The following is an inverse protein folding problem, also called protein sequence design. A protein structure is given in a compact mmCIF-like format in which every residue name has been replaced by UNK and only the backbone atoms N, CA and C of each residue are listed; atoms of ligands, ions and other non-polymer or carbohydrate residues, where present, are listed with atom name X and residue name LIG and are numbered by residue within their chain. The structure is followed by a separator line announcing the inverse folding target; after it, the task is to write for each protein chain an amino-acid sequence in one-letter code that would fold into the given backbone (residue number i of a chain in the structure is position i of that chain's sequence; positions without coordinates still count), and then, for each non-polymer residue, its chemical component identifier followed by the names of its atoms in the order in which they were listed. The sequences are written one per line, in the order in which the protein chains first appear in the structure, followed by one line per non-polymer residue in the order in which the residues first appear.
data_IF_542799310973
#
_entry.id   IF_542799310973
#
_cell.length_a   1.000
_cell.length_b   1.000
_cell.length_c   1.000
_cell.angle_alpha   90.00
_cell.angle_beta   90.00
_cell.angle_gamma   90.00
#
_symmetry.space_group_name_H-M   'P 1'
#
loop_
_entity.id
_entity.type
_entity.pdbx_description
1 polymer ?
#
# COMPACT_ATOMS: atom_id res chain seq x y z
N UNK A 1 -7.91 -17.95 -6.97
CA UNK A 1 -9.42 -18.16 -7.09
C UNK A 1 -9.57 -17.49 -8.04
N UNK A 2 -10.68 -17.72 -8.85
CA UNK A 2 -11.43 -16.97 -9.75
C UNK A 2 -12.57 -15.91 -9.07
N UNK A 3 -12.86 -14.62 -9.63
CA UNK A 3 -13.11 -13.63 -8.66
C UNK A 3 -15.12 -14.09 -8.39
N UNK A 4 -15.49 -14.96 -9.53
CA UNK A 4 -17.49 -15.77 -9.66
C UNK A 4 -17.35 -16.58 -8.29
N UNK A 5 -16.17 -17.18 -7.71
CA UNK A 5 -16.40 -18.06 -6.35
C UNK A 5 -17.58 -17.82 -5.71
N UNK A 6 -18.09 -18.36 -4.93
CA UNK A 6 -18.55 -17.99 -3.73
C UNK A 6 -17.67 -17.31 -2.64
N UNK A 7 -18.12 -16.03 -1.78
CA UNK A 7 -17.40 -15.71 -0.73
C UNK A 7 -17.90 -17.27 0.85
N UNK A 8 -16.68 -16.93 1.23
CA UNK A 8 -16.93 -18.23 2.47
C UNK A 8 -17.78 -17.59 3.65
N UNK A 9 -19.10 -17.93 3.83
CA UNK A 9 -19.31 -17.47 5.27
C UNK A 9 -19.01 -17.46 6.48
N UNK A 10 -18.08 -19.21 6.27
CA UNK A 10 -17.05 -19.11 7.63
C UNK A 10 -16.11 -18.72 8.12
N UNK A 11 -15.59 -18.00 6.89
CA UNK A 11 -14.29 -16.64 6.87
C UNK A 11 -14.70 -15.55 7.26
N UNK A 12 -15.99 -15.01 7.21
CA UNK A 12 -16.76 -13.52 7.90
C UNK A 12 -17.03 -14.16 9.37
N UNK A 13 -17.46 -15.50 9.73
CA UNK A 13 -17.83 -16.12 10.88
C UNK A 13 -16.42 -15.54 12.11
N UNK A 14 -15.14 -16.06 11.57
CA UNK A 14 -14.22 -16.53 12.15
C UNK A 14 -13.65 -15.27 12.79
N UNK A 15 -13.73 -13.86 11.65
CA UNK A 15 -13.73 -12.57 11.67
C UNK A 15 -13.80 -12.46 12.78
N UNK A 16 -15.48 -12.34 12.63
CA UNK A 16 -16.32 -11.63 13.76
C UNK A 16 -16.24 -12.03 15.30
N UNK A 17 -16.08 -13.51 15.07
CA UNK A 17 -15.85 -14.35 16.77
C UNK A 17 -14.39 -14.02 16.87
N UNK A 18 -13.15 -13.27 16.45
CA UNK A 18 -12.01 -12.94 16.74
C UNK A 18 -12.27 -11.55 17.14
N UNK A 19 -13.22 -10.46 17.33
CA UNK A 19 -13.90 -9.53 17.63
C UNK A 19 -13.66 -8.45 16.83
N UNK A 20 -13.44 -8.84 15.44
CA UNK A 20 -13.27 -7.80 14.28
C UNK A 20 -14.98 -7.26 14.41
N UNK A 21 -14.74 -5.97 14.22
CA UNK A 21 -16.10 -4.99 13.68
C UNK A 21 -16.03 -4.73 11.99
N UNK A 22 -14.95 -4.65 11.77
CA UNK A 22 -14.52 -4.98 9.77
C UNK A 22 -14.21 -6.37 9.56
N UNK A 23 -14.72 -7.00 8.58
CA UNK A 23 -15.54 -8.20 8.24
C UNK A 23 -14.42 -8.05 6.33
N UNK A 24 -13.19 -8.39 5.94
CA UNK A 24 -13.08 -8.66 4.61
C UNK A 24 -13.17 -10.01 4.23
N UNK A 25 -13.61 -9.74 2.68
CA UNK A 25 -14.31 -10.89 2.04
C UNK A 25 -13.41 -12.05 1.74
N UNK A 26 -13.15 -13.26 1.43
CA UNK A 26 -12.25 -13.96 0.50
C UNK A 26 -12.40 -13.94 -0.45
N UNK A 27 -12.48 -12.93 -1.15
CA UNK A 27 -12.49 -12.69 -2.78
C UNK A 27 -11.36 -13.30 -3.68
N UNK A 28 -12.01 -13.76 -4.70
CA UNK A 28 -11.37 -14.40 -5.90
C UNK A 28 -10.30 -13.30 -6.81
N UNK A 29 -9.49 -13.33 -7.65
CA UNK A 29 -8.82 -12.17 -8.20
C UNK A 29 -9.91 -11.81 -9.73
N UNK A 30 -9.45 -10.72 -9.85
CA UNK A 30 -10.74 -9.97 -11.26
C UNK A 30 -9.51 -9.73 -12.13
N UNK A 31 -9.53 -10.10 -12.90
CA UNK A 31 -8.69 -10.14 -14.32
C UNK A 31 -8.82 -8.48 -15.12
N UNK A 32 -8.32 -8.63 -15.91
CA UNK A 32 -8.34 -7.53 -17.04
C UNK A 32 -9.96 -7.25 -17.50
N UNK A 33 -10.63 -6.59 -17.25
CA UNK A 33 -11.58 -5.75 -17.84
C UNK A 33 -13.28 -7.12 -17.27
N UNK A 34 -12.80 -8.21 -15.85
CA UNK A 34 -13.50 -9.01 -16.02
C UNK A 34 -14.83 -8.52 -15.29
N UNK A 35 -15.47 -7.94 -15.52
CA UNK A 35 -16.89 -7.21 -15.07
C UNK A 35 -17.62 -8.66 -14.38
N UNK A 36 -17.86 -9.51 -14.88
CA UNK A 36 -18.76 -10.60 -14.45
C UNK A 36 -18.23 -10.97 -12.75
N UNK A 37 -16.97 -11.08 -12.49
CA UNK A 37 -16.14 -10.99 -11.57
C UNK A 37 -16.33 -9.75 -10.30
N UNK A 38 -16.01 -8.72 -10.99
CA UNK A 38 -16.56 -7.19 -10.10
C UNK A 38 -18.16 -7.42 -9.63
N UNK A 39 -19.10 -7.67 -10.67
CA UNK A 39 -20.17 -8.03 -10.03
C UNK A 39 -20.80 -9.06 -9.00
N UNK A 40 -20.34 -10.14 -9.37
CA UNK A 40 -19.99 -11.20 -8.49
C UNK A 40 -19.68 -10.74 -6.67
N UNK A 41 -18.43 -10.56 -6.73
CA UNK A 41 -18.00 -10.09 -5.63
C UNK A 41 -18.77 -9.31 -4.62
N UNK A 42 -19.45 -8.32 -6.07
CA UNK A 42 -19.79 -6.93 -4.77
C UNK A 42 -21.36 -6.96 -4.32
N UNK A 43 -22.13 -8.19 -5.06
CA UNK A 43 -23.44 -8.43 -5.08
C UNK A 43 -23.36 -9.13 -3.97
N UNK A 44 -22.39 -10.18 -3.75
CA UNK A 44 -22.22 -11.27 -2.50
C UNK A 44 -21.67 -10.16 -1.25
N UNK A 45 -20.81 -9.68 -1.57
CA UNK A 45 -20.32 -8.67 -0.39
C UNK A 45 -21.40 -7.57 0.20
N UNK A 46 -22.51 -7.35 -0.75
CA UNK A 46 -24.03 -6.58 -0.37
C UNK A 46 -25.32 -7.42 0.46
N UNK A 47 -25.05 -8.48 -0.28
CA UNK A 47 -25.68 -9.67 0.40
C UNK A 47 -25.57 -10.13 2.17
N UNK A 48 -23.98 -10.37 2.31
CA UNK A 48 -24.00 -10.58 3.63
C UNK A 48 -23.57 -9.18 4.88
N UNK A 49 -23.28 -8.06 3.62
CA UNK A 49 -23.07 -6.73 4.55
C UNK A 49 -25.07 -6.63 5.16
N UNK A 50 -26.15 -6.87 3.96
CA UNK A 50 -27.44 -6.89 5.17
C UNK A 50 -27.89 -8.13 5.91
N UNK A 51 -27.25 -8.85 5.82
CA UNK A 51 -26.91 -10.23 6.41
C UNK A 51 -26.81 -10.17 8.27
N UNK A 52 -25.89 -8.94 8.17
CA UNK A 52 -24.60 -8.70 9.54
C UNK A 52 -25.13 -7.13 9.88
N UNK A 53 -26.02 -6.47 9.24
CA UNK A 53 -26.41 -5.22 9.38
C UNK A 53 -26.63 -4.78 10.95
N UNK A 54 -25.80 -4.23 11.37
CA UNK A 54 -25.73 -3.88 13.22
C UNK A 54 -24.83 -4.67 13.94
N UNK A 55 -24.15 -5.60 13.53
CA UNK A 55 -23.21 -6.52 14.11
C UNK A 55 -21.98 -6.05 13.39
N UNK A 56 -21.83 -5.94 12.57
CA UNK A 56 -19.92 -5.46 11.75
C UNK A 56 -20.46 -4.79 9.88
N UNK A 57 -19.14 -4.50 9.81
CA UNK A 57 -19.11 -4.10 8.20
C UNK A 57 -18.59 -4.32 7.39
N UNK A 58 -19.53 -5.01 6.69
CA UNK A 58 -18.60 -6.11 5.28
C UNK A 58 -17.49 -5.28 3.88
N UNK A 59 -16.71 -5.65 4.17
CA UNK A 59 -15.83 -5.24 2.96
C UNK A 59 -15.09 -5.83 2.30
N UNK A 60 -16.00 -5.14 0.94
CA UNK A 60 -15.46 -6.26 -0.30
C UNK A 60 -14.07 -6.01 -0.69
N UNK A 61 -13.37 -7.32 -0.56
CA UNK A 61 -11.65 -7.30 -1.10
C UNK A 61 -12.44 -7.28 -2.59
N UNK A 62 -10.95 -6.43 -3.40
CA UNK A 62 -11.10 -6.57 -4.31
C UNK A 62 -9.69 -6.68 -5.06
N UNK A 63 -9.13 -8.02 -4.75
CA UNK A 63 -7.74 -8.15 -6.11
C UNK A 63 -7.79 -8.40 -7.55
N UNK A 64 -7.31 -6.74 -8.16
CA UNK A 64 -7.88 -6.13 -9.17
C UNK A 64 -6.38 -6.42 -10.24
N UNK A 65 -6.29 -6.91 -11.43
CA UNK A 65 -5.57 -6.40 -12.37
C UNK A 65 -5.34 -5.11 -12.38
N UNK A 66 -4.21 -4.54 -12.85
CA UNK A 66 -3.81 -3.10 -12.37
C UNK A 66 -4.22 -2.40 -13.90
N UNK A 67 -4.88 -2.74 -14.85
CA UNK A 67 -6.00 -2.31 -16.06
C UNK A 67 -7.37 -1.64 -15.05
N UNK A 68 -7.61 -2.12 -14.07
CA UNK A 68 -8.93 -1.67 -13.33
C UNK A 68 -8.54 0.23 -12.99
N UNK A 69 -6.88 0.44 -12.37
CA UNK A 69 -6.42 1.74 -12.20
C UNK A 69 -6.53 2.61 -13.64
N UNK A 70 -6.61 1.90 -14.92
CA UNK A 70 -6.66 2.65 -16.04
C UNK A 70 -7.96 2.76 -16.97
N UNK A 71 -7.97 1.49 -18.03
CA UNK A 71 -8.58 1.52 -18.95
C UNK A 71 -10.02 0.90 -18.24
N UNK A 72 -10.05 1.04 -17.13
CA UNK A 72 -11.19 0.00 -16.85
C UNK A 72 -12.03 0.99 -15.49
N UNK A 73 -11.61 2.20 -15.18
CA UNK A 73 -11.86 3.12 -14.11
C UNK A 73 -13.07 3.76 -13.99
N UNK A 74 -13.39 4.00 -15.14
CA UNK A 74 -15.28 4.00 -14.93
C UNK A 74 -15.95 3.46 -14.83
N UNK A 75 -15.63 2.23 -15.51
CA UNK A 75 -16.62 0.43 -14.74
C UNK A 75 -16.54 0.71 -13.81
N UNK A 76 -15.16 0.55 -12.61
CA UNK A 76 -15.32 0.20 -11.72
C UNK A 76 -15.88 1.31 -10.71
N UNK A 77 -15.85 2.82 -11.10
CA UNK A 77 -16.51 3.59 -10.06
C UNK A 77 -17.72 3.36 -10.59
N UNK A 78 -18.33 2.80 -11.71
CA UNK A 78 -19.57 2.90 -12.01
C UNK A 78 -20.09 1.36 -10.82
N UNK A 79 -19.78 0.51 -10.85
CA UNK A 79 -19.76 -0.65 -9.90
C UNK A 79 -20.14 -0.13 -8.61
N UNK A 80 -18.63 0.31 -7.66
CA UNK A 80 -18.56 0.86 -6.82
C UNK A 80 -19.94 1.94 -6.15
N UNK A 81 -20.46 2.86 -7.12
CA UNK A 81 -21.33 3.79 -6.91
C UNK A 81 -22.72 3.26 -6.79
N UNK A 82 -23.25 1.60 -7.75
CA UNK A 82 -24.25 1.00 -7.67
C UNK A 82 -24.33 0.10 -6.51
N UNK A 83 -23.62 -0.07 -5.85
CA UNK A 83 -23.19 -1.12 -5.32
C UNK A 83 -23.68 -0.76 -3.29
N UNK A 84 -22.61 0.46 -3.31
CA UNK A 84 -22.49 1.22 -2.44
C UNK A 84 -21.42 0.59 -1.29
N UNK A 85 -21.05 -0.89 -1.55
CA UNK A 85 -20.63 -1.45 -0.57
C UNK A 85 -19.27 -0.47 -0.16
N UNK A 86 -18.05 -1.01 1.11
CA UNK A 86 -17.24 -0.14 1.05
C UNK A 86 -16.31 -1.42 0.62
N UNK A 87 -14.65 -1.00 0.04
CA UNK A 87 -14.02 -1.76 -0.51
C UNK A 87 -12.88 -1.55 -0.02
N UNK A 88 -11.83 -2.79 -0.41
CA UNK A 88 -10.40 -3.15 -0.32
C UNK A 88 -9.97 -3.11 -0.86
N UNK A 89 -8.84 -2.52 -1.89
CA UNK A 89 -8.61 -2.99 -3.00
C UNK A 89 -6.40 -3.60 -2.33
N UNK A 90 -6.75 -4.82 -3.51
CA UNK A 90 -5.70 -5.27 -3.33
C UNK A 90 -5.10 -5.03 -5.34
N UNK A 91 -3.89 -4.25 -5.56
CA UNK A 91 -3.52 -4.38 -6.59
C UNK A 91 -2.52 -5.17 -7.02
N UNK A 92 -2.65 -5.73 -8.59
CA UNK A 92 -1.72 -6.12 -8.89
C UNK A 92 -0.79 -5.49 -9.99
N UNK A 93 0.39 -5.88 -9.58
CA UNK A 93 1.72 -5.79 -10.33
C UNK A 93 3.20 -6.54 -10.62
N UNK A 94 3.89 -6.46 -11.34
CA UNK A 94 4.95 -7.08 -11.15
C UNK A 94 6.27 -6.58 -10.28
N UNK A 95 5.85 -4.90 -10.24
CA UNK A 95 6.69 -4.25 -9.24
C UNK A 95 5.79 -3.03 -8.50
N UNK A 96 5.84 -2.21 -8.81
CA UNK A 96 5.26 -0.98 -8.07
C UNK A 96 3.60 -0.63 -9.00
N UNK A 97 2.21 -1.05 -8.53
CA UNK A 97 1.12 -0.86 -9.14
C UNK A 97 0.77 0.86 -9.09
N UNK A 98 1.41 1.62 -8.22
CA UNK A 98 1.35 2.60 -8.19
C UNK A 98 2.07 3.73 -8.70
N UNK A 99 3.33 3.44 -9.52
CA UNK A 99 4.50 3.79 -10.15
C UNK A 99 4.22 4.53 -11.57
N UNK A 100 2.78 4.70 -11.57
CA UNK A 100 2.99 5.41 -12.50
C UNK A 100 1.46 6.61 -12.48
N UNK A 101 2.11 8.14 -13.14
CA UNK A 101 0.89 8.92 -13.09
C UNK A 101 -0.27 8.45 -13.27
N UNK A 102 -0.57 7.79 -14.57
CA UNK A 102 -1.99 7.42 -14.24
C UNK A 102 -2.81 6.33 -13.43
N UNK A 103 -1.69 5.41 -13.31
CA UNK A 103 -2.40 4.48 -12.14
C UNK A 103 -2.80 5.47 -10.86
N UNK A 104 -2.14 6.45 -10.53
CA UNK A 104 -2.45 7.24 -9.24
C UNK A 104 -3.19 8.04 -9.27
N UNK A 105 -3.94 9.09 -10.84
CA UNK A 105 -4.75 9.16 -11.14
C UNK A 105 -6.13 8.44 -11.17
N UNK A 106 -6.28 7.50 -11.60
CA UNK A 106 -6.93 6.25 -11.54
C UNK A 106 -7.40 5.75 -9.97
N UNK A 107 -6.23 5.54 -9.11
CA UNK A 107 -6.76 5.34 -7.69
C UNK A 107 -7.76 7.05 -7.18
N UNK A 108 -6.86 7.41 -7.45
CA UNK A 108 -7.83 8.91 -7.01
C UNK A 108 -9.56 9.15 -7.64
N UNK A 109 -9.50 8.56 -8.51
CA UNK A 109 -11.00 8.84 -9.31
C UNK A 109 -11.74 7.65 -8.05
N UNK A 110 -11.06 6.10 -8.29
CA UNK A 110 -12.01 5.47 -6.81
C UNK A 110 -12.15 6.02 -5.74
N UNK A 111 -10.87 6.89 -5.17
CA UNK A 111 -11.12 7.49 -4.11
C UNK A 111 -12.10 8.36 -4.04
N UNK A 112 -12.39 8.69 -5.10
CA UNK A 112 -13.52 10.35 -4.60
C UNK A 112 -15.06 9.76 -4.56
N UNK A 113 -14.92 8.76 -5.00
CA UNK A 113 -16.90 7.62 -5.08
C UNK A 113 -16.97 7.78 -3.63
N UNK A 114 -18.24 8.07 -3.30
CA UNK A 114 -19.07 8.57 -1.93
C UNK A 114 -19.23 6.58 -1.71
N UNK A 115 -18.14 6.35 -1.63
CA UNK A 115 -18.02 5.42 -0.75
C UNK A 115 -17.03 4.58 0.01
N UNK A 116 -16.69 4.16 1.19
CA UNK A 116 -15.38 4.00 2.14
C UNK A 116 -14.34 2.74 1.37
N UNK A 117 -13.20 3.39 0.77
CA UNK A 117 -12.12 2.61 0.30
C UNK A 117 -10.97 2.43 0.62
N UNK A 118 -10.47 1.60 0.67
CA UNK A 118 -9.46 1.23 1.17
C UNK A 118 -8.25 0.39 0.58
N UNK A 119 -6.49 0.47 0.86
CA UNK A 119 -5.90 0.02 -0.09
C UNK A 119 -4.97 -1.28 1.18
N UNK A 120 -5.13 -1.99 0.68
CA UNK A 120 -4.44 -3.36 1.03
C UNK A 120 -3.19 -4.40 0.50
N UNK A 121 -2.54 -4.13 0.92
CA UNK A 121 -0.99 -5.68 0.23
C UNK A 121 -0.29 -4.08 -0.27
N UNK A 122 0.28 -3.07 0.15
CA UNK A 122 0.96 -2.13 -0.76
C UNK A 122 2.27 -1.86 0.03
N UNK A 123 2.81 -0.93 -0.55
CA UNK A 123 4.25 -0.49 -0.11
C UNK A 123 3.87 1.05 0.66
N UNK A 124 4.75 1.87 0.82
CA UNK A 124 4.83 3.36 1.54
C UNK A 124 3.68 3.92 0.95
N UNK A 125 3.47 3.38 -0.79
CA UNK A 125 2.18 4.13 -1.19
C UNK A 125 0.80 4.35 -0.11
N UNK A 126 0.92 3.37 0.63
CA UNK A 126 -0.08 3.46 1.96
C UNK A 126 -0.69 4.82 2.05
N UNK A 127 0.32 5.63 2.72
CA UNK A 127 0.43 6.80 3.05
C UNK A 127 -0.22 7.62 2.04
N UNK A 128 0.00 7.83 0.62
CA UNK A 128 -0.61 8.54 -0.35
C UNK A 128 -1.90 8.25 -0.63
N UNK A 129 -2.26 6.59 -0.47
CA UNK A 129 -3.74 6.80 -0.01
C UNK A 129 -4.66 7.41 0.53
N UNK A 130 -3.79 7.03 2.19
CA UNK A 130 -4.35 7.91 3.08
C UNK A 130 -4.55 9.56 3.07
N UNK A 131 -3.90 10.09 2.50
CA UNK A 131 -3.83 11.41 2.28
C UNK A 131 -4.56 11.67 1.10
N UNK A 132 -5.07 10.82 0.03
CA UNK A 132 -6.01 11.02 -0.53
C UNK A 132 -7.24 10.82 -0.55
N UNK A 133 -7.72 10.06 1.03
CA UNK A 133 -8.98 9.89 1.03
C UNK A 133 -9.37 8.27 1.64
N UNK A 134 -8.07 7.40 1.35
CA UNK A 134 -8.59 5.96 1.70
C UNK A 134 -8.82 5.76 3.32
N UNK A 135 -10.10 5.10 3.87
CA UNK A 135 -10.27 4.86 5.00
C UNK A 135 -8.77 4.29 5.92
N UNK A 136 -8.39 3.34 5.61
CA UNK A 136 -7.33 2.43 6.53
C UNK A 136 -6.76 2.08 5.15
N UNK A 137 -5.51 1.39 5.42
CA UNK A 137 -4.44 1.35 4.14
C UNK A 137 -3.24 0.27 5.16
N UNK A 138 -3.27 -0.53 4.11
CA UNK A 138 -1.90 -1.66 5.02
C UNK A 138 -0.79 -1.75 3.88
N UNK A 139 0.45 -1.86 4.56
CA UNK A 139 1.89 -2.04 4.42
C UNK A 139 2.44 -3.30 4.94
N UNK A 140 2.52 -3.86 3.45
CA UNK A 140 3.69 -5.53 3.88
C UNK A 140 4.48 -5.52 4.20
N UNK A 141 4.45 -6.37 5.82
CA UNK A 141 6.07 -6.23 6.33
C UNK A 141 7.10 -7.01 5.08
N UNK A 142 7.07 -7.53 4.15
CA UNK A 142 7.51 -8.62 3.37
C UNK A 142 7.03 -8.15 2.35
N UNK A 143 8.01 -8.49 1.11
CA UNK A 143 8.20 -8.25 -0.52
C UNK A 143 6.20 -8.92 -0.81
N UNK A 144 6.53 -10.55 -0.68
CA UNK A 144 5.52 -11.16 -1.10
C UNK A 144 4.20 -10.69 -0.27
N UNK A 145 4.53 -9.68 0.73
CA UNK A 145 3.07 -9.16 1.55
C UNK A 145 2.62 -7.65 1.15
N UNK A 146 3.44 -7.36 -0.03
CA UNK A 146 3.28 -5.88 -0.56
C UNK A 146 2.77 -5.93 -1.62
N UNK A 147 2.75 -7.08 -2.63
CA UNK A 147 2.20 -7.04 -4.01
C UNK A 147 1.66 -8.30 -4.62
N UNK A 148 0.20 -7.99 -5.16
CA UNK A 148 -0.34 -9.00 -5.54
C UNK A 148 0.40 -9.45 -6.56
N UNK A 149 1.08 -10.59 -7.17
CA UNK A 149 1.84 -10.48 -8.22
C UNK A 149 1.20 -11.25 -9.78
N UNK A 150 1.13 -11.09 -10.56
CA UNK A 150 0.75 -11.54 -11.86
C UNK A 150 1.38 -13.46 -11.98
N UNK A 151 0.19 -13.89 -12.46
CA UNK A 151 0.07 -15.51 -12.31
C UNK A 151 1.10 -16.07 -13.58
N UNK A 152 1.71 -15.10 -14.30
CA UNK A 152 2.49 -15.52 -15.57
C UNK A 152 3.60 -15.00 -15.38
N UNK A 153 4.12 -14.04 -14.29
CA UNK A 153 5.14 -13.06 -13.75
C UNK A 153 5.79 -13.86 -13.05
N UNK A 154 6.34 -14.98 -13.57
CA UNK A 154 6.94 -16.32 -13.16
C UNK A 154 7.95 -15.73 -11.69
N UNK A 155 7.80 -16.35 -10.86
CA UNK A 155 8.78 -16.13 -9.03
C UNK A 155 8.26 -15.06 -8.50
N UNK A 156 8.26 -15.12 -7.41
CA UNK A 156 8.59 -14.19 -5.98
C UNK A 156 9.41 -13.58 -6.12
N UNK A 157 10.51 -12.46 -6.14
CA UNK A 157 11.33 -12.15 -5.10
C UNK A 157 12.11 -13.30 -4.38
N UNK A 158 13.83 -13.91 -4.29
CA UNK A 158 13.88 -14.30 -2.65
C UNK A 158 13.52 -13.69 -1.87
N UNK A 159 13.06 -15.35 -1.26
CA UNK A 159 12.61 -15.09 0.38
C UNK A 159 13.49 -15.01 1.09
N UNK A 160 13.72 -13.97 2.18
CA UNK A 160 14.89 -14.09 2.84
C UNK A 160 15.27 -12.88 3.38
N UNK A 161 15.37 -12.30 2.13
CA UNK A 161 16.17 -11.06 2.32
C UNK A 161 15.90 -10.07 3.30
N UNK A 162 16.12 -9.68 4.40
CA UNK A 162 15.83 -8.35 5.32
C UNK A 162 15.71 -7.09 4.77
N UNK A 163 14.80 -6.21 4.83
CA UNK A 163 14.29 -5.47 3.95
C UNK A 163 13.80 -4.47 5.25
N UNK A 164 14.07 -2.90 4.95
CA UNK A 164 13.62 -1.89 6.01
C UNK A 164 13.40 -0.86 5.14
N UNK A 165 12.69 -0.22 5.79
CA UNK A 165 12.31 1.65 5.13
C UNK A 165 13.55 1.80 5.65
N UNK A 166 13.88 2.84 4.69
CA UNK A 166 14.93 4.42 4.86
C UNK A 166 14.06 5.46 4.32
N UNK A 167 13.30 5.70 5.57
CA UNK A 167 12.00 6.93 5.43
C UNK A 167 12.01 8.24 5.13
N UNK A 168 13.80 8.81 5.26
CA UNK A 168 13.89 10.29 4.25
C UNK A 168 14.24 10.04 3.00
N UNK A 169 13.76 9.16 2.13
CA UNK A 169 13.60 8.47 1.01
C UNK A 169 12.48 7.29 0.78
N UNK A 170 11.75 7.21 1.71
CA UNK A 170 10.51 6.83 1.26
C UNK A 170 10.46 5.45 0.56
N UNK A 171 11.64 4.65 0.87
CA UNK A 171 11.70 3.55 -0.07
C UNK A 171 12.35 2.54 1.13
N UNK A 172 12.00 1.32 1.14
CA UNK A 172 11.81 -0.19 1.78
C UNK A 172 12.95 -0.98 0.84
N UNK A 173 13.96 -1.24 1.46
CA UNK A 173 15.09 -2.00 0.16
C UNK A 173 15.81 -2.81 1.29
N UNK A 174 17.05 -3.81 0.79
CA UNK A 174 17.34 -4.61 2.03
C UNK A 174 18.83 -4.11 2.71
N UNK A 175 18.75 -4.52 3.74
CA UNK A 175 19.56 -3.79 4.85
C UNK A 175 20.92 -3.68 4.35
N UNK A 176 21.82 -4.72 3.63
CA UNK A 176 22.80 -4.59 2.73
C UNK A 176 22.79 -3.85 1.87
N UNK A 177 21.96 -3.52 1.37
CA UNK A 177 22.12 -1.98 0.42
C UNK A 177 22.19 -0.47 0.85
N UNK A 178 21.30 -0.44 2.51
CA UNK A 178 21.50 0.25 3.40
C UNK A 178 22.91 0.38 3.79
N UNK A 179 23.80 -0.92 4.44
CA UNK A 179 25.05 -1.14 4.80
C UNK A 179 25.77 0.18 3.60
N UNK A 180 25.72 -0.40 2.89
CA UNK A 180 26.47 -0.30 1.51
C UNK A 180 26.49 1.36 1.28
N UNK A 181 25.42 2.24 1.28
CA UNK A 181 24.74 3.55 1.35
C UNK A 181 25.88 4.39 2.48
N UNK A 182 25.17 3.58 3.57
CA UNK A 182 26.17 4.24 4.53
C UNK A 182 27.53 4.32 5.02
N UNK A 183 28.35 3.04 4.27
CA UNK A 183 29.29 3.04 4.01
C UNK A 183 30.15 4.09 3.10
N UNK A 184 29.69 4.66 2.31
CA UNK A 184 29.75 5.39 1.60
C UNK A 184 29.92 7.00 1.47
N UNK A 185 29.00 6.96 3.13
CA UNK A 185 28.53 8.97 2.75
C UNK A 185 27.78 8.85 4.49
N UNK A 186 29.10 8.32 5.20
CA UNK A 186 28.39 8.19 6.72
C UNK A 186 27.79 9.30 7.76
N UNK A 187 28.61 10.50 6.90
CA UNK A 187 28.16 11.97 7.73
C UNK A 187 26.68 12.23 7.39
N UNK A 188 25.89 11.76 6.70
CA UNK A 188 24.55 11.99 5.94
C UNK A 188 23.59 11.80 7.54
N UNK A 189 23.03 13.01 7.46
CA UNK A 189 21.92 13.08 8.43
C UNK A 189 20.42 11.63 8.22
N UNK A 190 20.34 11.72 6.91
CA UNK A 190 19.27 10.23 5.98
C UNK A 190 19.61 9.30 6.59
N UNK A 191 20.79 8.72 7.50
CA UNK A 191 21.10 7.47 7.80
C UNK A 191 20.39 7.38 9.10
N UNK A 192 20.23 9.01 10.21
CA UNK A 192 19.90 8.36 11.31
C UNK A 192 18.16 8.47 11.54
N UNK A 193 17.51 7.66 12.09
CA UNK A 193 16.06 7.49 12.14
C UNK A 193 15.35 7.98 13.87
N UNK A 194 14.76 8.76 13.94
CA UNK A 194 13.88 9.02 14.43
C UNK A 194 12.76 8.62 15.63
N UNK A 195 12.46 7.29 14.80
CA UNK A 195 11.15 6.99 14.79
C UNK A 195 11.34 6.32 16.90
N UNK A 196 10.34 5.78 17.31
CA UNK A 196 10.16 5.72 18.80
C UNK A 196 10.97 3.67 18.74
N UNK A 197 11.53 3.48 17.76
CA UNK A 197 12.07 2.38 18.26
C UNK A 197 13.71 2.80 17.90
N UNK A 198 14.01 3.67 17.12
CA UNK A 198 15.48 3.59 16.92
C UNK A 198 15.88 5.20 17.87
N UNK A 199 15.27 5.87 18.32
CA UNK A 199 15.40 7.00 19.24
C UNK A 199 17.17 8.24 18.66
N UNK A 200 17.06 8.05 17.11
CA UNK A 200 17.93 8.62 16.53
C UNK A 200 18.85 7.78 16.36
N UNK A 201 19.35 6.79 16.65
CA UNK A 201 20.11 5.82 16.15
C UNK A 201 20.44 5.66 14.56
N UNK A 202 22.04 5.54 14.16
CA UNK A 202 22.02 5.41 12.89
C UNK A 202 21.43 3.92 12.52
N UNK A 203 21.07 4.59 11.03
CA UNK A 203 20.27 2.87 10.15
C UNK A 203 21.83 1.48 10.25
N UNK A 204 22.79 2.15 10.33
CA UNK A 204 23.73 0.26 10.16
C UNK A 204 23.25 -0.55 11.21
N UNK A 205 22.61 -0.51 12.39
CA UNK A 205 22.21 -1.08 12.93
C UNK A 205 21.54 -2.53 12.50
N UNK A 206 20.64 -2.13 11.30
CA UNK A 206 19.94 -2.84 10.61
C UNK A 206 21.13 -3.60 9.90
N UNK A 207 22.29 -3.89 9.56
CA UNK A 207 22.93 -4.47 9.19
C UNK A 207 23.20 -6.07 9.67
N UNK A 208 23.16 -6.22 11.21
CA UNK A 208 23.25 -7.45 11.76
C UNK A 208 21.26 -7.88 12.21
N UNK A 209 20.44 -6.60 12.06
CA UNK A 209 19.42 -7.16 12.67
C UNK A 209 18.40 -8.32 11.94
N UNK A 210 17.67 -9.27 12.49
CA UNK A 210 16.62 -10.08 12.43
C UNK A 210 15.31 -9.42 11.78
N UNK A 211 15.22 -10.01 10.90
CA UNK A 211 13.53 -9.58 10.35
C UNK A 211 12.62 -9.14 11.21
N UNK A 212 12.61 -9.36 11.99
CA UNK A 212 11.61 -8.54 13.71
C UNK A 212 11.73 -7.73 13.91
N UNK A 213 13.26 -7.30 14.09
CA UNK A 213 13.71 -5.87 14.31
C UNK A 213 13.55 -5.00 13.23
N UNK A 214 14.12 -5.39 12.11
CA UNK A 214 13.82 -4.58 11.11
C UNK A 214 12.12 -3.96 10.45
N UNK A 215 12.04 -5.34 10.71
CA UNK A 215 10.24 -4.57 10.86
C UNK A 215 9.41 -3.97 11.56
N UNK A 216 9.99 -4.14 12.85
CA UNK A 216 9.26 -2.98 14.04
C UNK A 216 9.77 -1.75 13.73
N UNK A 217 11.16 -1.60 13.46
CA UNK A 217 11.56 -0.20 12.89
C UNK A 217 10.83 0.28 11.55
N UNK A 218 10.82 -0.61 10.74
CA UNK A 218 10.06 0.13 9.36
C UNK A 218 8.43 0.62 9.95
N UNK A 219 7.83 -0.45 10.97
CA UNK A 219 6.47 -0.01 10.91
C UNK A 219 6.19 1.08 11.75
N UNK A 220 7.10 1.84 12.83
CA UNK A 220 6.98 2.20 13.86
C UNK A 220 7.40 3.89 13.19
N UNK A 221 8.69 3.82 12.15
CA UNK A 221 8.52 5.03 11.00
C UNK A 221 7.45 5.48 10.46
N UNK A 222 7.16 4.14 9.42
CA UNK A 222 5.75 4.29 8.92
C UNK A 222 4.04 4.61 10.15
N UNK A 223 4.31 4.36 11.23
CA UNK A 223 3.04 5.01 12.14
C UNK A 223 3.70 6.44 12.78
N UNK A 224 5.02 6.72 12.61
CA UNK A 224 5.02 8.18 12.98
C UNK A 224 4.47 9.02 11.71
N UNK A 225 4.58 8.47 10.79
CA UNK A 225 4.00 9.46 9.06
C UNK A 225 2.60 9.24 9.30
N UNK A 226 2.18 8.44 9.13
CA UNK A 226 0.89 8.11 9.46
C UNK A 226 0.32 8.91 10.78
N UNK A 227 0.97 9.35 11.71
CA UNK A 227 0.57 10.33 12.87
C UNK A 227 0.48 11.95 12.16
N UNK A 228 1.74 12.05 11.87
CA UNK A 228 2.30 13.22 11.21
C UNK A 228 0.94 13.82 9.94
N UNK A 229 0.44 13.23 9.40
CA UNK A 229 -0.47 13.09 8.26
C UNK A 229 -1.78 13.05 8.91
N UNK A 230 -1.73 12.58 9.81
CA UNK A 230 -3.77 12.56 10.78
C UNK A 230 -3.53 13.97 11.51
N UNK A 231 -2.58 14.33 11.84
CA UNK A 231 -2.61 15.89 12.33
C UNK A 231 -2.84 16.77 11.80
N UNK A 232 -2.94 16.45 10.17
CA UNK A 232 -3.10 17.46 9.21
C UNK A 232 -4.89 16.97 8.76
N UNK A 233 -6.07 18.52 8.80
CA UNK A 233 -7.10 18.18 8.15
C UNK A 233 -7.31 17.79 6.78
N UNK A 234 -8.28 16.80 6.80
CA UNK A 234 -8.57 16.01 5.39
C UNK A 234 -8.22 17.03 4.13
N UNK A 235 -8.21 17.19 3.16
CA UNK A 235 -7.96 17.95 2.19
C UNK A 235 -6.89 18.34 1.30
N UNK A 236 -6.66 19.13 0.43
CA UNK A 236 -5.67 19.84 -0.30
C UNK A 236 -4.35 20.00 0.82
N UNK A 237 -4.71 20.07 2.13
CA UNK A 237 -3.61 20.40 2.98
C UNK A 237 -2.98 19.08 3.12
N UNK A 238 -3.49 18.01 2.70
CA UNK A 238 -2.85 16.29 3.53
C UNK A 238 -2.36 15.84 1.96
N UNK A 239 -3.17 16.20 0.64
CA UNK A 239 -2.86 16.43 -0.55
C UNK A 239 -1.26 16.44 -0.77
N UNK A 240 -1.66 17.79 -0.22
CA UNK A 240 -0.08 18.50 -0.67
C UNK A 240 1.44 18.41 -0.01
N UNK A 241 0.99 17.95 2.06
CA UNK A 241 1.87 17.18 2.29
C UNK A 241 2.46 15.95 2.12
N UNK A 242 1.79 15.08 1.31
CA UNK A 242 2.33 13.20 0.79
C UNK A 242 2.74 13.70 -0.26
N UNK A 243 2.48 15.20 -1.54
CA UNK A 243 3.52 15.22 -2.40
C UNK A 243 4.61 16.01 -2.11
N UNK A 244 4.64 17.12 -1.27
CA UNK A 244 6.25 17.55 -0.73
C UNK A 244 7.18 16.33 -0.14
N UNK A 245 6.44 15.42 0.58
CA UNK A 245 7.04 14.28 1.05
C UNK A 245 8.07 13.52 -0.02
N UNK A 246 7.09 13.41 -1.00
CA UNK A 246 7.97 12.58 -2.08
C UNK A 246 8.91 13.44 -2.89
N UNK A 247 8.57 14.81 -3.45
CA UNK A 247 9.29 15.51 -3.29
C UNK A 247 10.78 15.63 -2.60
N UNK A 248 10.58 15.81 -0.97
CA UNK A 248 11.98 15.78 -0.45
C UNK A 248 12.83 14.47 -0.62
N UNK A 249 11.58 13.56 -0.55
CA UNK A 249 12.43 12.11 -0.92
C UNK A 249 13.03 11.58 -2.35
N UNK A 250 12.70 12.84 -2.90
CA UNK A 250 13.19 12.38 -4.35
C UNK A 250 14.55 13.79 -4.38
N UNK A 251 14.76 14.63 -3.82
CA UNK A 251 15.68 15.28 -3.24
C UNK A 251 16.86 14.69 -2.90
N UNK A 252 16.51 13.93 -1.72
CA UNK A 252 17.49 13.23 -0.94
C UNK A 252 18.35 12.07 -2.00
N UNK A 253 17.24 11.38 -2.91
CA UNK A 253 18.10 10.37 -3.71
C UNK A 253 18.80 10.95 -4.78
N UNK A 254 18.68 12.27 -5.03
CA UNK A 254 19.91 13.14 -5.93
C UNK A 254 21.07 13.34 -4.70
N UNK A 255 20.88 14.17 -3.50
CA UNK A 255 21.73 14.55 -2.87
C UNK A 255 22.70 13.15 -2.22
N UNK A 256 22.59 12.51 -1.86
CA UNK A 256 22.96 10.97 -1.56
C UNK A 256 23.79 10.08 -2.64
N UNK A 257 23.42 10.19 -3.71
CA UNK A 257 23.64 9.70 -5.12
C UNK A 257 23.13 8.85 -4.96
N UNK A 258 22.64 8.47 -4.79
CA UNK A 258 21.79 6.92 -4.16
C UNK A 258 21.52 6.08 -5.92
N UNK A 259 21.31 7.13 -7.19
CA UNK A 259 20.77 6.39 -8.16
C UNK A 259 22.50 6.02 -9.16
N UNK A 260 23.25 7.20 -9.03
CA UNK A 260 24.29 7.02 -9.41
C UNK A 260 25.14 6.65 -9.13
N UNK A 261 25.40 6.42 -7.95
CA UNK A 261 26.51 5.69 -6.99
C UNK A 261 25.89 3.90 -6.47
N UNK A 262 24.92 4.49 -5.91
CA UNK A 262 24.44 3.02 -5.39
C UNK A 262 23.76 2.25 -6.29
N UNK A 263 23.25 2.38 -7.03
CA UNK A 263 21.98 1.74 -8.49
C UNK A 263 20.74 1.73 -7.04
N UNK A 264 20.29 2.43 -6.65
CA UNK A 264 19.09 2.97 -5.92
C UNK A 264 18.42 3.29 -6.85
N UNK A 265 17.10 2.78 -7.82
CA UNK A 265 16.01 3.19 -8.30
C UNK A 265 15.26 3.71 -7.43
N UNK A 266 14.93 5.22 -7.43
CA UNK A 266 13.63 5.87 -7.13
C UNK A 266 12.66 5.21 -7.28
N UNK A 267 11.53 4.22 -6.57
CA UNK A 267 10.35 3.80 -6.61
C UNK A 267 9.37 5.09 -7.88
N UNK A 268 8.85 4.18 -8.55
CA UNK A 268 8.13 4.97 -9.42
C UNK A 268 7.06 5.69 -8.70
N UNK A 269 6.57 5.32 -7.59
CA UNK A 269 5.40 6.32 -6.85
C UNK A 269 5.66 7.19 -6.28
N UNK A 270 6.77 7.42 -6.28
CA UNK A 270 7.28 8.83 -5.79
C UNK A 270 7.12 10.20 -6.56
N UNK A 271 7.43 10.43 -8.04
CA UNK A 271 7.66 10.66 -9.05
C UNK A 271 6.14 10.54 -9.54
N UNK A 272 5.19 9.92 -9.48
CA UNK A 272 3.89 9.66 -9.80
C UNK A 272 2.93 10.56 -8.75
N UNK A 273 3.01 10.66 -7.52
CA UNK A 273 2.23 11.16 -6.53
C UNK A 273 2.96 12.74 -6.27
N UNK A 274 3.86 13.23 -6.77
CA UNK A 274 4.42 14.23 -7.03
C UNK A 274 3.80 15.05 -7.76
N UNK A 275 3.02 14.70 -8.71
CA UNK A 275 2.76 15.35 -10.34
C UNK A 275 1.13 15.32 -10.53
N UNK A 276 0.70 14.67 -9.31
CA UNK A 276 -1.05 15.10 -9.48
C UNK A 276 -1.80 15.28 -8.34
#
# INVERSE_FOLDING_TARGET
MPGTAPLTASWLEQQYAAGATVLLTDSGYIGRGDEPALDAILSQAAFYQRERAGEATVWAVLPLHQSWLREHVSILTGYLRQYRTPVALVLEHASDPLGTQIAVQGLMQILAVPVPVALLCTDVSALGALAFGAVFAAVGVRTSLRHLYPQDAGGGRPTGVVSALVDPVLSIVSTNKIAAAYAADPDNQVWQCYCEHCHGRDLTWLATAGQVQANHHSFTALLARREELESIPRGERRRGWWQNRCSDALWNYEDLRLLTRHRWTSPGFLRAWKTV
#
